data_IF_720161571180
#
_entry.id   IF_720161571180
#
_cell.length_a   1.000
_cell.length_b   1.000
_cell.length_c   1.000
_cell.angle_alpha   90.00
_cell.angle_beta   90.00
_cell.angle_gamma   90.00
#
_symmetry.space_group_name_H-M   'P 1'
#
loop_
_entity.id
_entity.type
_entity.pdbx_description
1 polymer ?
#
# COMPACT_ATOMS: atom_id res chain seq x y z
N UNK A 1 14.79 -39.52 -25.98
CA UNK A 1 13.86 -38.84 -27.11
C UNK A 1 12.47 -38.89 -26.46
N UNK A 2 12.07 -37.74 -26.36
CA UNK A 2 10.83 -37.42 -25.29
C UNK A 2 10.43 -36.52 -26.29
N UNK A 3 9.07 -35.94 -26.38
CA UNK A 3 8.21 -35.14 -27.80
C UNK A 3 7.91 -34.01 -26.34
N UNK A 4 8.27 -33.29 -27.02
CA UNK A 4 7.72 -31.62 -27.11
C UNK A 4 6.63 -31.17 -25.96
N UNK A 5 6.66 -30.05 -25.09
CA UNK A 5 6.17 -29.27 -24.40
C UNK A 5 5.72 -27.95 -25.20
N UNK A 6 4.57 -27.82 -25.89
CA UNK A 6 4.35 -27.09 -26.79
C UNK A 6 2.47 -26.63 -26.78
N UNK A 7 1.61 -27.36 -26.69
CA UNK A 7 0.34 -26.88 -26.76
C UNK A 7 -0.51 -26.58 -25.33
N UNK A 8 0.12 -26.73 -24.32
CA UNK A 8 -1.05 -26.31 -22.81
C UNK A 8 -0.95 -24.56 -22.70
N UNK A 9 0.11 -23.94 -22.73
CA UNK A 9 0.78 -22.42 -23.02
C UNK A 9 -0.31 -22.07 -23.62
N UNK A 10 -0.55 -22.27 -24.59
CA UNK A 10 -1.32 -21.56 -25.69
C UNK A 10 -3.03 -20.70 -24.88
N UNK A 11 -3.45 -21.81 -23.78
CA UNK A 11 -4.77 -21.79 -22.83
C UNK A 11 -4.80 -21.12 -22.17
N UNK A 12 -3.53 -20.44 -21.34
CA UNK A 12 -3.40 -19.87 -20.45
C UNK A 12 -2.99 -18.41 -20.94
N UNK A 13 -2.76 -17.82 -22.19
CA UNK A 13 -2.65 -16.71 -22.53
C UNK A 13 -3.79 -16.02 -23.29
N UNK A 14 -4.86 -17.11 -23.82
CA UNK A 14 -6.15 -16.30 -24.00
C UNK A 14 -6.78 -15.89 -22.53
N UNK A 15 -6.70 -16.14 -21.73
CA UNK A 15 -7.31 -15.50 -20.10
C UNK A 15 -7.50 -14.42 -19.89
N UNK A 16 -5.67 -14.59 -19.85
CA UNK A 16 -5.35 -13.37 -20.09
C UNK A 16 -5.54 -11.79 -20.53
N UNK A 17 -6.40 -12.22 -21.45
CA UNK A 17 -6.69 -11.08 -23.01
C UNK A 17 -8.11 -10.83 -21.81
N UNK A 18 -8.63 -11.21 -20.60
CA UNK A 18 -10.51 -10.58 -20.73
C UNK A 18 -9.91 -10.18 -19.11
N UNK A 19 -8.22 -10.14 -19.25
CA UNK A 19 -7.83 -9.11 -17.82
C UNK A 19 -7.85 -7.49 -18.84
N UNK A 20 -7.81 -7.46 -19.95
CA UNK A 20 -7.24 -5.65 -20.39
C UNK A 20 -8.22 -5.03 -21.11
N UNK A 21 -9.43 -5.77 -21.67
CA UNK A 21 -10.56 -5.50 -22.36
C UNK A 21 -11.85 -5.17 -21.30
N UNK A 22 -12.17 -3.95 -19.98
CA UNK A 22 -12.75 -3.35 -19.58
C UNK A 22 -12.15 -2.01 -18.81
N UNK A 23 -11.14 -1.85 -19.57
CA UNK A 23 -10.76 -0.50 -19.49
C UNK A 23 -11.73 0.86 -19.71
N UNK A 24 -12.01 2.15 -18.82
CA UNK A 24 -13.20 2.77 -19.24
C UNK A 24 -12.94 3.48 -20.77
N UNK A 25 -14.19 3.37 -21.26
CA UNK A 25 -14.15 3.51 -22.99
C UNK A 25 -14.03 5.20 -23.06
N UNK A 26 -13.13 5.23 -24.34
CA UNK A 26 -12.83 6.80 -24.91
C UNK A 26 -14.07 8.02 -24.59
N UNK A 27 -15.15 7.73 -24.41
CA UNK A 27 -16.05 8.67 -24.67
C UNK A 27 -15.71 9.92 -23.41
N UNK A 28 -15.25 9.51 -22.15
CA UNK A 28 -14.92 10.78 -21.37
C UNK A 28 -14.30 11.84 -22.10
N UNK A 29 -13.15 11.28 -22.81
CA UNK A 29 -12.52 12.26 -23.37
C UNK A 29 -12.98 13.45 -24.15
N UNK A 30 -13.92 12.96 -24.98
CA UNK A 30 -14.60 13.70 -25.91
C UNK A 30 -15.49 15.17 -25.38
N UNK A 31 -16.02 14.54 -24.01
CA UNK A 31 -16.33 15.65 -23.35
C UNK A 31 -15.83 16.91 -23.13
N UNK A 32 -14.40 16.28 -22.08
CA UNK A 32 -13.32 17.18 -21.96
C UNK A 32 -13.02 18.09 -22.55
N UNK A 33 -12.96 17.56 -24.18
CA UNK A 33 -12.06 18.10 -24.96
C UNK A 33 -13.17 19.69 -25.67
N UNK A 34 -14.49 19.60 -25.52
CA UNK A 34 -15.62 20.47 -25.88
C UNK A 34 -15.56 21.67 -24.83
N UNK A 35 -15.42 21.21 -23.18
CA UNK A 35 -15.34 22.64 -22.22
C UNK A 35 -13.58 23.38 -22.10
N UNK A 36 -12.80 22.75 -22.85
CA UNK A 36 -11.42 23.43 -22.89
C UNK A 36 -11.23 24.33 -24.07
N UNK A 37 -12.42 24.33 -25.08
CA UNK A 37 -12.14 25.34 -26.44
C UNK A 37 -12.34 26.85 -25.43
N UNK A 38 -12.81 26.96 -24.84
CA UNK A 38 -13.85 28.69 -23.97
C UNK A 38 -12.93 29.03 -23.38
N UNK A 39 -11.88 28.61 -22.49
CA UNK A 39 -11.41 29.41 -21.67
C UNK A 39 -9.32 29.16 -22.00
N UNK A 40 -8.58 30.87 -22.06
CA UNK A 40 -7.34 31.03 -22.23
C UNK A 40 -6.41 30.56 -23.88
N UNK A 41 -6.80 31.90 -25.10
CA UNK A 41 -6.09 32.38 -25.62
C UNK A 41 -5.50 33.55 -24.96
N UNK A 42 -3.66 33.29 -25.29
CA UNK A 42 -3.04 34.16 -25.31
C UNK A 42 -3.32 35.14 -25.78
N UNK A 43 -4.23 36.97 -25.52
CA UNK A 43 -4.09 37.97 -26.27
C UNK A 43 -2.70 37.99 -27.14
N UNK A 44 -2.90 38.24 -28.81
CA UNK A 44 -2.04 38.32 -29.66
C UNK A 44 -1.33 36.99 -30.50
N UNK A 45 -1.21 35.66 -29.81
CA UNK A 45 -0.60 34.54 -30.87
C UNK A 45 -1.92 33.80 -30.83
N UNK A 46 -1.19 33.31 -32.06
CA UNK A 46 -2.22 31.70 -32.30
C UNK A 46 -1.40 30.07 -31.80
N UNK A 47 -0.85 30.24 -30.85
CA UNK A 47 -0.24 29.10 -29.83
C UNK A 47 -0.81 28.94 -28.79
N UNK A 48 -1.43 27.61 -28.79
CA UNK A 48 -1.78 27.36 -27.28
C UNK A 48 -0.83 26.01 -26.40
N UNK A 49 -0.89 27.23 -25.67
CA UNK A 49 0.26 26.55 -24.29
C UNK A 49 0.10 24.78 -23.78
N UNK A 50 -0.95 24.56 -24.36
CA UNK A 50 -1.28 23.10 -23.68
C UNK A 50 -0.23 21.84 -24.59
N UNK A 51 0.37 22.26 -25.62
CA UNK A 51 1.10 21.15 -25.98
C UNK A 51 2.50 21.14 -25.78
N UNK A 52 3.28 22.04 -25.07
CA UNK A 52 4.20 22.41 -24.37
C UNK A 52 4.73 21.74 -22.71
N UNK A 53 3.27 21.41 -22.32
CA UNK A 53 3.57 20.42 -20.69
C UNK A 53 3.47 19.27 -20.63
N UNK A 54 3.45 18.97 -21.83
CA UNK A 54 3.27 17.36 -22.13
C UNK A 54 5.43 16.81 -21.77
N UNK A 55 6.19 17.60 -22.31
CA UNK A 55 7.27 17.36 -22.62
C UNK A 55 8.37 18.35 -21.74
N UNK A 56 7.79 18.82 -20.61
CA UNK A 56 8.31 19.14 -19.07
C UNK A 56 9.13 20.50 -19.63
N UNK A 57 8.84 21.56 -21.17
CA UNK A 57 8.66 22.61 -21.12
C UNK A 57 8.57 23.87 -19.99
N UNK A 58 9.19 25.18 -20.04
CA UNK A 58 8.80 26.16 -19.20
C UNK A 58 8.08 27.14 -19.85
N UNK A 59 7.04 27.90 -20.19
CA UNK A 59 6.53 28.96 -20.99
C UNK A 59 7.60 30.05 -20.91
N UNK A 60 7.95 30.16 -19.58
CA UNK A 60 9.25 31.54 -19.85
C UNK A 60 9.75 31.82 -21.21
N UNK A 61 9.89 30.91 -21.44
CA UNK A 61 11.25 31.33 -22.69
C UNK A 61 10.75 31.72 -24.36
N UNK A 62 9.35 31.91 -24.19
CA UNK A 62 8.52 32.15 -25.15
C UNK A 62 8.51 34.42 -24.75
N UNK A 63 9.45 34.67 -25.68
CA UNK A 63 9.44 36.08 -26.16
C UNK A 63 7.94 36.75 -26.26
N UNK A 64 7.32 37.26 -25.62
CA UNK A 64 6.00 38.11 -25.96
C UNK A 64 4.76 38.02 -24.67
N UNK A 65 5.04 36.59 -23.92
CA UNK A 65 4.43 36.48 -22.56
C UNK A 65 4.44 37.64 -21.51
N UNK A 66 3.68 38.29 -21.47
CA UNK A 66 3.61 39.57 -20.28
C UNK A 66 2.26 39.20 -19.14
N UNK A 67 2.70 39.21 -17.88
CA UNK A 67 1.46 38.43 -17.46
C UNK A 67 1.78 39.64 -16.26
N UNK A 68 0.22 40.46 -16.07
CA UNK A 68 0.44 41.60 -15.48
C UNK A 68 -0.64 41.31 -14.44
N UNK A 69 -0.04 40.68 -13.22
CA UNK A 69 -1.20 40.41 -11.69
C UNK A 69 -0.73 41.76 -11.21
N UNK A 70 -1.94 42.44 -10.96
CA UNK A 70 -2.29 43.53 -10.24
C UNK A 70 -2.46 42.62 -8.65
N UNK A 71 -1.48 42.47 -8.00
CA UNK A 71 -1.60 41.49 -6.45
C UNK A 71 -0.51 41.51 -6.59
N UNK A 72 0.10 42.40 -5.57
CA UNK A 72 1.60 42.66 -4.50
C UNK A 72 1.51 41.24 -3.44
N UNK A 73 2.35 40.44 -4.67
CA UNK A 73 3.20 39.45 -3.73
C UNK A 73 4.25 39.98 -3.13
N UNK A 74 4.36 39.71 -2.07
CA UNK A 74 6.13 40.26 -0.48
C UNK A 74 6.14 38.90 -1.13
N UNK A 75 7.75 39.47 -1.25
CA UNK A 75 9.04 39.28 -1.30
C UNK A 75 9.19 37.73 -0.83
N UNK A 76 7.94 36.58 0.30
CA UNK A 76 8.27 35.43 0.04
C UNK A 76 7.70 34.53 0.14
N UNK A 77 7.57 34.35 -1.47
CA UNK A 77 6.77 34.23 -2.48
C UNK A 77 6.76 32.64 -2.64
N UNK A 78 5.47 32.23 -2.51
CA UNK A 78 5.14 30.56 -2.99
C UNK A 78 5.70 29.45 -2.06
N UNK A 79 5.33 28.49 -1.40
CA UNK A 79 5.19 27.19 -1.14
C UNK A 79 6.23 26.77 -0.09
N UNK A 80 6.68 27.71 0.62
CA UNK A 80 7.14 26.83 1.81
C UNK A 80 6.56 27.21 3.13
N UNK A 81 5.30 26.25 3.06
CA UNK A 81 4.38 26.44 4.34
C UNK A 81 3.98 24.67 4.10
N UNK A 82 4.29 24.26 5.81
CA UNK A 82 3.67 23.20 5.61
C UNK A 82 2.18 22.73 5.10
N UNK A 83 1.88 21.35 4.57
CA UNK A 83 0.50 20.88 3.62
C UNK A 83 -0.74 21.39 3.91
N UNK A 84 -0.56 21.64 5.65
CA UNK A 84 -1.79 22.48 6.01
C UNK A 84 -2.47 23.61 5.49
N UNK A 85 -1.49 24.65 5.11
CA UNK A 85 -2.06 25.66 4.63
C UNK A 85 -2.92 26.21 2.71
N UNK A 86 -2.79 24.82 2.88
CA UNK A 86 -3.76 24.67 1.38
C UNK A 86 -5.00 24.18 1.62
N UNK A 87 -5.48 23.66 3.03
CA UNK A 87 -7.06 22.97 3.25
C UNK A 87 -8.07 24.38 3.83
N UNK A 88 -7.70 25.38 3.93
CA UNK A 88 -7.95 26.46 4.79
C UNK A 88 -8.83 27.38 3.71
N UNK A 89 -8.37 27.44 2.42
CA UNK A 89 -8.47 28.31 1.60
C UNK A 89 -9.96 28.09 1.35
N UNK A 90 -11.07 28.65 1.65
CA UNK A 90 -12.35 28.63 1.08
C UNK A 90 -12.60 28.99 0.35
N UNK A 91 -13.77 28.25 -0.98
CA UNK A 91 -14.07 28.91 -1.69
C UNK A 91 -13.21 29.33 -3.40
N UNK A 92 -14.23 28.47 -4.60
CA UNK A 92 -13.83 28.88 -5.56
C UNK A 92 -12.83 29.00 -6.40
N UNK A 93 -11.62 28.64 -6.18
CA UNK A 93 -10.46 28.78 -7.48
C UNK A 93 -10.11 27.56 -7.42
N UNK A 94 -9.96 26.94 -8.90
CA UNK A 94 -9.10 25.41 -8.72
C UNK A 94 -7.78 25.40 -8.56
N UNK A 95 -7.02 25.33 -7.43
CA UNK A 95 -5.70 24.66 -7.61
C UNK A 95 -4.98 24.16 -8.62
N UNK A 96 -6.38 23.25 -9.60
CA UNK A 96 -6.05 22.80 -10.79
C UNK A 96 -5.29 23.58 -12.09
N UNK A 97 -5.98 24.83 -11.47
CA UNK A 97 -5.24 25.83 -13.20
C UNK A 97 -3.86 25.92 -12.36
N UNK A 98 -3.24 25.58 -11.49
CA UNK A 98 -1.36 26.36 -11.01
C UNK A 98 -0.37 25.40 -11.14
N UNK A 99 -1.01 24.45 -11.70
CA UNK A 99 0.29 23.19 -12.01
C UNK A 99 0.70 22.53 -10.41
N UNK A 100 0.03 22.75 -9.90
CA UNK A 100 0.27 22.12 -8.70
C UNK A 100 0.70 20.95 -8.86
N UNK A 101 1.64 19.98 -8.71
CA UNK A 101 1.84 18.69 -8.74
C UNK A 101 1.49 18.40 -7.67
N UNK A 102 0.68 17.31 -7.24
CA UNK A 102 0.25 16.51 -6.19
C UNK A 102 2.03 15.63 -6.21
N UNK A 103 2.42 16.40 -4.73
CA UNK A 103 3.86 16.51 -4.03
C UNK A 103 3.94 14.52 -3.93
N UNK A 104 5.09 14.28 -4.49
CA UNK A 104 5.49 12.22 -4.31
C UNK A 104 4.59 11.84 -3.04
N UNK A 105 4.14 11.07 -3.21
CA UNK A 105 3.28 10.04 -1.71
C UNK A 105 4.20 10.12 -0.70
N UNK A 106 3.79 11.03 0.53
CA UNK A 106 4.56 10.84 1.82
C UNK A 106 5.57 9.64 1.62
N UNK A 107 6.77 9.07 1.94
CA UNK A 107 7.23 7.94 2.05
C UNK A 107 6.75 6.93 3.39
N UNK A 108 6.47 5.81 2.52
CA UNK A 108 5.87 5.04 3.73
C UNK A 108 6.61 3.89 3.73
N UNK A 109 7.14 4.09 4.89
CA UNK A 109 8.96 3.04 4.79
C UNK A 109 9.12 2.55 6.20
N UNK A 110 9.62 1.36 6.28
CA UNK A 110 10.94 1.57 7.69
C UNK A 110 12.44 2.26 7.51
N UNK A 111 13.09 2.50 8.19
CA UNK A 111 14.45 3.05 8.46
C UNK A 111 15.29 2.12 8.06
N UNK A 112 16.45 2.27 7.30
CA UNK A 112 17.43 1.24 6.28
C UNK A 112 18.47 0.56 7.40
N UNK A 113 18.46 1.24 8.75
CA UNK A 113 19.00 1.09 10.36
C UNK A 113 17.78 0.03 10.75
N UNK A 114 16.50 -0.46 10.38
CA UNK A 114 15.81 -1.49 11.20
C UNK A 114 16.26 -2.89 11.07
N UNK A 115 16.45 -3.53 12.07
CA UNK A 115 16.49 -5.14 12.00
C UNK A 115 14.88 -6.18 11.68
N UNK A 116 14.90 -7.06 11.00
CA UNK A 116 14.39 -8.09 11.08
C UNK A 116 15.11 -9.61 11.18
N UNK A 117 13.86 -9.97 12.05
CA UNK A 117 14.54 -11.81 12.07
C UNK A 117 14.21 -12.54 11.01
N UNK A 118 15.64 -13.38 10.84
CA UNK A 118 15.89 -14.23 9.43
C UNK A 118 15.42 -15.77 10.04
N UNK A 119 14.94 -16.47 8.86
CA UNK A 119 15.14 -17.98 8.86
C UNK A 119 16.13 -18.56 9.26
N UNK A 120 17.13 -19.28 10.28
CA UNK A 120 17.84 -20.06 10.51
C UNK A 120 19.19 -19.20 11.67
N UNK A 121 18.23 -18.32 12.46
CA UNK A 121 18.60 -17.62 13.88
C UNK A 121 19.75 -16.94 13.52
N UNK A 122 19.14 -15.73 13.09
CA UNK A 122 19.94 -13.84 12.47
C UNK A 122 19.20 -13.09 12.45
N UNK A 123 19.70 -11.95 12.70
CA UNK A 123 19.13 -10.49 12.20
C UNK A 123 19.74 -9.89 11.03
N UNK A 124 18.70 -9.17 10.21
CA UNK A 124 18.88 -8.60 8.87
C UNK A 124 18.67 -7.11 8.93
N UNK A 125 19.66 -6.05 8.59
CA UNK A 125 19.10 -4.18 8.60
C UNK A 125 18.41 -4.36 7.12
N UNK A 126 17.18 -3.58 7.34
CA UNK A 126 16.13 -3.58 6.55
C UNK A 126 17.02 -3.05 4.90
N UNK A 127 18.18 -2.18 5.21
CA UNK A 127 19.07 -1.93 3.84
C UNK A 127 19.41 -3.15 2.89
N UNK A 128 19.67 -3.82 4.02
CA UNK A 128 20.48 -5.21 3.32
C UNK A 128 19.38 -6.56 3.09
N UNK A 129 18.24 -6.45 2.79
CA UNK A 129 17.40 -7.32 2.39
C UNK A 129 16.83 -7.20 1.26
N UNK A 130 16.62 -8.80 0.87
CA UNK A 130 17.27 -9.14 -0.40
C UNK A 130 15.75 -9.93 -1.25
N UNK A 131 15.12 -9.68 -2.10
CA UNK A 131 13.65 -10.70 -2.48
C UNK A 131 14.41 -12.33 -2.70
N UNK A 132 13.13 -12.66 -1.86
CA UNK A 132 13.65 -13.85 -1.83
C UNK A 132 14.71 -14.58 -0.19
N UNK A 133 14.96 -13.37 0.52
CA UNK A 133 15.08 -13.69 1.76
C UNK A 133 13.86 -13.82 2.94
N UNK A 134 13.90 -15.20 3.85
CA UNK A 134 13.09 -15.71 4.67
C UNK A 134 13.04 -14.85 5.66
N UNK A 135 12.09 -13.57 6.34
CA UNK A 135 11.55 -12.82 7.38
C UNK A 135 10.96 -13.57 8.49
N UNK A 136 10.52 -12.87 9.53
CA UNK A 136 9.77 -13.19 10.23
C UNK A 136 8.40 -12.94 10.37
N UNK A 137 7.20 -13.01 9.91
CA UNK A 137 5.79 -12.71 9.95
C UNK A 137 4.66 -13.14 10.94
N UNK A 138 4.08 -12.06 10.92
CA UNK A 138 2.38 -12.14 12.23
C UNK A 138 2.01 -13.81 12.15
N UNK A 139 1.85 -14.14 11.14
CA UNK A 139 1.13 -15.75 11.02
C UNK A 139 2.20 -16.82 11.66
N UNK A 140 2.97 -16.35 12.76
CA UNK A 140 4.48 -17.24 13.24
C UNK A 140 5.05 -18.48 12.12
N UNK A 141 5.32 -17.88 11.28
CA UNK A 141 5.97 -18.55 10.15
C UNK A 141 7.03 -17.11 9.42
N UNK A 142 8.28 -18.14 8.76
CA UNK A 142 9.21 -17.44 8.16
C UNK A 142 8.47 -17.31 6.72
N UNK A 143 8.38 -16.23 6.44
CA UNK A 143 8.33 -16.18 4.49
C UNK A 143 9.24 -15.74 4.02
N UNK A 144 9.38 -15.39 2.55
CA UNK A 144 9.72 -14.78 1.59
C UNK A 144 9.70 -13.20 1.54
N UNK A 145 10.70 -12.49 1.50
CA UNK A 145 10.51 -11.31 0.74
C UNK A 145 10.17 -11.50 -0.76
N UNK A 146 8.63 -11.14 -1.06
CA UNK A 146 8.21 -11.39 -2.79
C UNK A 146 8.58 -10.53 -3.77
N UNK A 147 8.94 -9.05 -2.85
CA UNK A 147 9.18 -8.19 -3.56
C UNK A 147 9.45 -6.59 -2.27
N UNK A 148 9.63 -5.86 -2.96
CA UNK A 148 9.75 -4.40 -2.54
C UNK A 148 8.44 -2.72 -3.01
N UNK A 149 7.96 -2.83 -2.37
CA UNK A 149 6.72 -1.75 -2.47
C UNK A 149 7.36 -0.56 -2.65
N UNK A 150 8.70 -0.22 -1.79
CA UNK A 150 9.35 1.29 -2.14
C UNK A 150 10.80 1.01 -1.66
N UNK A 151 11.61 1.15 -1.92
CA UNK A 151 12.91 1.16 -2.14
C UNK A 151 13.80 2.21 -2.53
N UNK A 152 14.62 2.98 -1.40
CA UNK A 152 15.06 4.04 -2.28
C UNK A 152 15.93 4.25 -0.81
N UNK A 153 17.75 4.16 -1.19
CA UNK A 153 18.45 4.44 0.22
C UNK A 153 18.96 5.40 -0.28
N UNK A 154 18.40 6.29 -1.22
CA UNK A 154 19.01 7.82 -1.15
C UNK A 154 18.19 8.51 -0.81
N UNK A 155 16.74 8.77 -0.53
CA UNK A 155 15.89 9.47 0.14
C UNK A 155 16.16 9.84 1.84
N UNK A 156 16.10 11.09 2.19
CA UNK A 156 15.70 11.32 3.44
C UNK A 156 14.66 11.48 3.91
N UNK A 157 14.08 11.13 4.50
CA UNK A 157 13.03 11.45 5.29
C UNK A 157 12.86 11.34 6.92
N UNK A 158 11.81 11.94 7.43
CA UNK A 158 11.53 11.87 9.16
C UNK A 158 10.78 10.49 9.63
N UNK A 159 11.40 9.83 10.23
CA UNK A 159 10.71 8.56 10.60
C UNK A 159 10.49 8.97 12.49
N UNK A 160 9.36 8.16 12.54
CA UNK A 160 8.56 8.42 13.99
C UNK A 160 9.19 7.07 14.60
N UNK A 161 10.27 7.52 15.69
CA UNK A 161 11.20 6.28 17.06
C UNK A 161 9.72 6.30 17.95
N UNK A 162 9.30 5.04 17.81
CA UNK A 162 8.62 4.35 18.40
C UNK A 162 9.37 3.89 19.92
N UNK A 163 9.65 4.35 20.87
CA UNK A 163 10.35 3.19 22.28
C UNK A 163 8.92 2.30 22.69
N UNK A 164 9.19 1.11 22.75
CA UNK A 164 8.37 0.23 23.48
C UNK A 164 9.53 -0.34 24.36
N UNK A 165 8.77 -1.06 25.64
CA UNK A 165 9.25 -1.48 26.74
C UNK A 165 8.88 -2.91 26.31
N UNK A 166 10.22 -3.76 26.05
CA UNK A 166 10.47 -4.96 25.22
C UNK A 166 9.83 -5.74 27.08
N UNK A 167 9.02 -6.85 26.69
CA UNK A 167 9.10 -7.95 27.71
C UNK A 167 9.52 -8.38 28.32
N UNK A 168 10.17 -8.55 29.47
CA UNK A 168 11.23 -9.35 30.09
C UNK A 168 11.28 -11.00 29.29
N UNK A 169 12.18 -11.17 28.37
CA UNK A 169 12.27 -12.13 28.12
C UNK A 169 13.65 -12.82 28.98
N UNK A 170 12.42 -13.59 29.69
CA UNK A 170 12.85 -14.52 30.81
C UNK A 170 14.09 -15.36 30.55
N UNK A 171 15.05 -15.33 29.37
CA UNK A 171 16.19 -16.47 28.53
C UNK A 171 17.55 -15.48 28.97
N UNK A 172 17.19 -13.69 29.11
CA UNK A 172 18.00 -13.51 29.09
C UNK A 172 18.93 -13.27 30.75
N UNK A 173 19.35 -14.54 31.14
CA UNK A 173 20.08 -14.39 31.92
C UNK A 173 21.75 -13.88 31.61
N UNK A 174 22.18 -13.26 32.31
CA UNK A 174 23.47 -12.14 31.65
C UNK A 174 23.27 -11.08 30.50
N UNK A 175 22.82 -9.97 30.78
CA UNK A 175 23.77 -8.89 31.16
C UNK A 175 22.42 -7.36 31.62
N UNK A 176 23.32 -6.60 32.42
CA UNK A 176 22.68 -5.71 33.50
C UNK A 176 21.84 -4.52 32.90
N UNK A 177 20.65 -4.54 32.74
CA UNK A 177 20.29 -3.47 33.97
C UNK A 177 20.00 -2.09 33.44
N UNK A 178 18.71 -1.90 33.04
CA UNK A 178 17.66 -0.47 32.49
C UNK A 178 17.42 -0.04 31.95
N UNK A 179 17.79 -0.75 30.27
CA UNK A 179 17.27 -0.52 28.86
C UNK A 179 16.87 -1.68 27.87
N UNK A 180 15.57 -1.79 28.25
CA UNK A 180 14.99 -3.12 27.45
C UNK A 180 13.89 -1.87 26.67
N UNK A 181 14.23 -1.21 26.25
CA UNK A 181 13.49 -0.25 25.76
C UNK A 181 13.92 -0.45 24.01
N UNK A 182 13.18 -1.15 23.25
CA UNK A 182 13.37 -1.30 21.80
C UNK A 182 12.69 -0.03 20.86
N UNK A 183 13.42 0.22 20.12
CA UNK A 183 13.16 1.54 19.33
C UNK A 183 12.41 0.85 18.15
N UNK A 184 11.17 1.78 17.24
CA UNK A 184 10.90 1.31 15.99
C UNK A 184 10.94 2.49 15.18
N UNK A 185 11.20 2.54 14.07
CA UNK A 185 11.47 3.61 12.87
C UNK A 185 10.63 3.77 11.87
N UNK A 186 9.79 4.18 11.47
CA UNK A 186 8.61 3.98 10.91
C UNK A 186 8.24 4.96 10.44
N UNK A 187 7.75 5.66 8.97
CA UNK A 187 7.19 6.27 8.55
C UNK A 187 5.89 6.74 9.59
N UNK A 188 5.16 7.89 9.03
CA UNK A 188 3.77 8.10 10.01
C UNK A 188 2.64 7.54 9.10
N UNK A 189 2.93 7.06 8.15
CA UNK A 189 1.39 6.59 7.29
C UNK A 189 1.46 4.87 7.18
N UNK A 190 2.47 4.58 7.42
CA UNK A 190 2.94 3.07 7.66
C UNK A 190 1.72 2.42 8.34
N UNK A 191 1.37 1.23 8.34
CA UNK A 191 0.25 0.10 9.01
C UNK A 191 1.36 -0.37 10.21
N UNK A 192 0.99 -0.73 11.80
CA UNK A 192 1.30 -1.18 12.81
C UNK A 192 0.21 -1.72 13.64
N UNK A 193 0.80 -2.87 13.80
CA UNK A 193 -0.73 -3.43 15.10
C UNK A 193 -0.76 -3.37 16.19
N UNK A 194 -1.18 -2.72 16.64
CA UNK A 194 -1.68 -2.35 18.17
C UNK A 194 -2.77 -3.01 19.38
N UNK A 195 -2.69 -3.33 20.27
CA UNK A 195 -3.44 -4.41 20.92
C UNK A 195 -4.64 -4.09 20.83
N UNK A 196 -5.50 -4.80 20.97
CA UNK A 196 -7.14 -4.13 21.14
C UNK A 196 -7.99 -3.98 19.98
N UNK A 197 -7.02 -3.10 18.77
CA UNK A 197 -7.16 -3.12 17.27
C UNK A 197 -7.99 -4.68 16.41
N UNK A 198 -8.59 -4.38 15.41
CA UNK A 198 -8.86 -5.34 14.59
C UNK A 198 -7.98 -5.33 13.30
N UNK A 199 -7.75 -4.22 13.48
CA UNK A 199 -6.86 -4.16 11.45
C UNK A 199 -5.29 -3.49 12.39
N UNK A 200 -4.27 -2.79 11.82
CA UNK A 200 -2.81 -2.42 11.69
C UNK A 200 -3.77 -1.10 11.41
N UNK A 201 -3.47 0.00 12.46
CA UNK A 201 -3.80 1.63 12.01
C UNK A 201 -2.09 2.39 11.77
N UNK A 202 -2.18 3.96 11.27
CA UNK A 202 -1.08 4.85 10.93
C UNK A 202 -0.46 4.34 12.32
N UNK A 203 1.08 4.43 12.03
CA UNK A 203 2.50 4.94 12.49
C UNK A 203 1.66 6.26 13.84
N UNK A 204 1.42 7.39 12.95
CA UNK A 204 1.25 8.59 13.28
C UNK A 204 0.14 8.34 14.68
N UNK A 205 -0.42 7.58 14.50
CA UNK A 205 -1.79 7.51 15.51
C UNK A 205 -1.68 6.55 16.59
N UNK A 206 -0.48 6.03 16.79
CA UNK A 206 0.54 5.38 18.39
C UNK A 206 0.48 6.72 18.98
N UNK A 207 -0.02 6.05 20.21
CA UNK A 207 0.19 7.50 21.60
C UNK A 207 0.73 6.90 22.48
N UNK A 208 1.11 7.37 23.34
CA UNK A 208 2.11 7.19 24.51
C UNK A 208 0.60 6.16 25.60
N UNK A 209 1.20 4.81 26.17
CA UNK A 209 0.95 3.99 26.88
C UNK A 209 -0.45 2.98 25.60
N UNK A 210 -0.19 3.51 24.63
CA UNK A 210 -0.48 1.97 23.80
C UNK A 210 0.11 0.80 23.65
N UNK A 211 -0.19 -0.05 23.53
CA UNK A 211 0.74 -1.42 23.48
C UNK A 211 0.60 -2.05 22.04
N UNK A 212 2.16 -2.20 21.73
CA UNK A 212 2.33 -2.95 20.40
C UNK A 212 2.33 -4.34 20.34
N UNK A 213 2.14 -5.02 19.38
CA UNK A 213 2.03 -6.41 19.46
C UNK A 213 3.65 -7.23 19.63
N UNK A 214 4.57 -7.54 20.09
CA UNK A 214 5.30 -8.47 19.96
C UNK A 214 5.12 -9.83 19.76
N UNK A 215 5.77 -10.38 18.14
CA UNK A 215 5.29 -11.67 18.64
C UNK A 215 6.50 -12.23 18.89
N UNK A 216 7.67 -12.17 19.27
CA UNK A 216 8.69 -13.36 20.48
C UNK A 216 7.74 -13.50 21.65
N UNK A 217 7.16 -12.43 22.30
CA UNK A 217 6.54 -12.98 23.29
C UNK A 217 5.33 -12.98 23.25
N UNK A 218 4.25 -12.92 22.13
CA UNK A 218 2.98 -12.92 21.88
C UNK A 218 2.19 -11.88 23.20
N UNK A 219 2.85 -11.07 23.65
CA UNK A 219 2.02 -10.01 24.41
C UNK A 219 2.64 -8.41 24.16
N UNK A 220 1.89 -7.78 24.62
CA UNK A 220 1.62 -6.49 24.30
C UNK A 220 2.83 -5.58 24.84
N UNK A 221 3.47 -4.94 23.75
CA UNK A 221 5.00 -4.24 24.37
C UNK A 221 4.50 -2.45 24.31
N UNK A 222 4.45 -1.94 25.76
CA UNK A 222 4.04 -0.61 25.68
C UNK A 222 4.84 0.08 25.00
N UNK A 223 4.16 1.62 24.63
CA UNK A 223 4.83 2.34 23.58
C UNK A 223 4.68 3.25 25.16
N UNK A 224 6.44 3.91 25.34
CA UNK A 224 6.97 4.49 26.58
C UNK A 224 7.32 5.90 26.15
N UNK A 225 8.17 5.91 24.80
CA UNK A 225 8.24 7.04 24.39
C UNK A 225 7.73 7.24 22.67
N UNK A 226 7.53 8.81 22.66
CA UNK A 226 7.69 8.84 20.72
C UNK A 226 8.23 10.26 20.31
N UNK A 227 9.64 10.23 19.34
CA UNK A 227 9.99 10.86 18.75
C UNK A 227 10.32 11.17 17.69
N UNK A 228 11.10 12.26 16.71
CA UNK A 228 11.31 12.21 15.69
C UNK A 228 12.84 12.16 14.85
N UNK A 229 13.37 11.32 13.83
CA UNK A 229 14.62 11.52 13.19
C UNK A 229 14.65 11.47 12.10
N UNK A 230 15.50 12.36 11.24
CA UNK A 230 15.22 12.50 9.83
C UNK A 230 16.47 11.19 9.84
N UNK A 231 16.16 10.16 8.61
CA UNK A 231 17.23 9.49 8.64
C UNK A 231 17.28 9.05 6.88
N UNK A 232 18.29 8.22 6.59
CA UNK A 232 18.58 8.51 4.86
C UNK A 232 17.99 6.69 4.81
N UNK A 233 17.40 6.48 3.72
CA UNK A 233 16.80 5.55 3.04
C UNK A 233 15.92 4.71 3.28
N UNK A 234 14.67 4.84 3.10
CA UNK A 234 12.71 4.17 2.69
C UNK A 234 12.98 2.98 2.30
N UNK A 235 12.32 1.76 2.80
CA UNK A 235 12.57 0.64 2.64
C UNK A 235 11.20 -0.15 2.98
N UNK A 236 10.34 -0.65 2.04
CA UNK A 236 9.16 -1.18 2.43
C UNK A 236 9.25 -3.08 1.75
N UNK A 237 9.60 -3.84 2.61
CA UNK A 237 9.88 -5.53 1.45
C UNK A 237 8.20 -5.86 1.98
N UNK A 238 8.09 -6.28 0.86
CA UNK A 238 6.84 -7.08 0.86
C UNK A 238 6.78 -8.86 1.16
N UNK A 239 5.96 -9.18 2.09
CA UNK A 239 5.78 -10.75 2.78
C UNK A 239 4.47 -11.09 1.73
N UNK A 240 4.24 -11.99 1.94
CA UNK A 240 3.00 -13.07 1.11
C UNK A 240 1.97 -12.94 2.10
N UNK A 241 1.74 -12.63 3.43
CA UNK A 241 0.57 -12.87 4.78
C UNK A 241 0.55 -10.94 4.57
N UNK A 242 1.31 -9.81 4.02
CA UNK A 242 1.46 -8.65 4.34
C UNK A 242 1.94 -8.21 5.69
N UNK A 243 2.18 -8.95 5.88
CA UNK A 243 3.50 -8.86 7.99
C UNK A 243 4.23 -8.93 7.96
N UNK A 244 5.19 -7.93 8.72
CA UNK A 244 6.68 -8.68 8.86
C UNK A 244 6.40 -7.83 10.42
N UNK A 245 7.88 -8.74 11.23
CA UNK A 245 7.86 -8.51 12.46
C UNK A 245 9.48 -7.57 12.44
N UNK A 246 9.61 -6.68 13.01
CA UNK A 246 10.62 -5.96 13.25
C UNK A 246 10.96 -5.46 14.04
N UNK A 247 12.56 -4.76 14.04
CA UNK A 247 13.36 -4.36 15.43
C UNK A 247 13.51 -5.18 16.17
N UNK A 248 14.26 -5.21 17.65
CA UNK A 248 14.17 -5.94 18.51
C UNK A 248 13.46 -6.57 19.78
N UNK A 249 12.40 -5.44 19.54
CA UNK A 249 11.08 -5.71 20.39
C UNK A 249 10.51 -7.13 19.88
N UNK A 250 11.03 -7.44 18.32
CA UNK A 250 10.25 -7.99 17.58
C UNK A 250 8.45 -7.80 17.36
N UNK A 251 8.22 -6.34 17.41
CA UNK A 251 7.17 -5.60 16.85
C UNK A 251 6.59 -5.74 15.95
N UNK A 252 5.22 -6.56 15.23
CA UNK A 252 4.37 -7.19 14.05
C UNK A 252 3.97 -5.25 13.59
N UNK A 253 4.18 -5.08 12.38
CA UNK A 253 3.76 -4.21 11.45
C UNK A 253 3.27 -5.03 10.11
N UNK A 254 2.79 -4.10 9.12
CA UNK A 254 2.21 -4.23 8.14
C UNK A 254 3.38 -4.20 7.24
N UNK A 255 3.24 -4.43 5.81
CA UNK A 255 4.14 -4.47 4.79
C UNK A 255 3.20 -3.47 3.66
N UNK A 256 2.61 -2.94 4.45
CA UNK A 256 1.73 -1.65 3.68
C UNK A 256 1.28 -0.75 4.52
N UNK A 257 0.61 0.65 4.04
CA UNK A 257 0.71 1.88 4.40
C UNK A 257 -0.58 2.26 3.99
N UNK A 258 -1.12 3.40 4.70
CA UNK A 258 -2.52 4.06 4.28
C UNK A 258 -2.78 4.31 2.69
N UNK A 259 -3.84 3.92 2.38
CA UNK A 259 -4.00 4.97 0.59
C UNK A 259 -4.19 5.86 0.23
N UNK A 260 -4.81 6.46 1.57
CA UNK A 260 -5.61 7.98 1.91
C UNK A 260 -5.05 8.73 2.74
N UNK A 261 -5.35 9.75 2.48
CA UNK A 261 -4.44 10.75 3.45
C UNK A 261 -5.24 10.93 4.62
N UNK A 262 -4.81 11.17 5.96
CA UNK A 262 -5.78 11.10 7.13
C UNK A 262 -6.83 12.43 6.98
N UNK A 263 -8.04 12.30 7.00
CA UNK A 263 -9.26 13.25 7.42
C UNK A 263 -9.35 13.16 8.93
N UNK A 264 -9.30 14.23 9.66
CA UNK A 264 -9.31 15.00 10.67
C UNK A 264 -10.75 14.59 11.83
N UNK A 265 -11.62 13.80 11.10
CA UNK A 265 -12.95 13.34 11.60
C UNK A 265 -12.96 12.29 11.85
N UNK A 266 -12.04 11.03 11.17
CA UNK A 266 -12.06 9.44 11.54
C UNK A 266 -11.81 9.23 12.99
N UNK A 267 -13.15 8.71 13.74
CA UNK A 267 -12.75 8.74 15.01
C UNK A 267 -12.37 7.14 15.30
N UNK A 268 -12.02 6.12 13.88
CA UNK A 268 -11.48 4.94 14.02
C UNK A 268 -10.00 4.87 13.72
N UNK A 269 -9.33 5.93 14.19
CA UNK A 269 -7.83 5.99 14.27
C UNK A 269 -7.14 5.25 12.86
N UNK A 270 -7.91 5.85 12.07
CA UNK A 270 -7.23 6.00 10.65
C UNK A 270 -7.26 4.32 10.12
N UNK A 271 -7.76 3.33 10.54
CA UNK A 271 -7.67 1.64 10.09
C UNK A 271 -8.41 1.59 9.15
N UNK A 272 -9.26 2.09 8.96
CA UNK A 272 -10.22 1.80 7.67
C UNK A 272 -10.11 3.05 5.97
N UNK A 273 -10.30 2.30 5.10
CA UNK A 273 -10.73 3.29 3.92
C UNK A 273 -11.69 3.50 4.01
N UNK A 274 -11.81 5.70 4.22
CA UNK A 274 -13.10 6.04 4.10
C UNK A 274 -13.68 6.65 3.15
N UNK A 275 -14.55 6.46 2.79
CA UNK A 275 -15.54 7.23 1.36
C UNK A 275 -15.53 8.62 1.95
N UNK A 276 -15.28 9.68 1.41
CA UNK A 276 -15.76 11.47 1.74
C UNK A 276 -16.16 11.41 1.40
N UNK A 277 -17.47 11.47 2.07
CA UNK A 277 -19.11 11.61 2.30
C UNK A 277 -19.60 12.60 3.54
N UNK A 278 -20.14 13.96 2.88
CA UNK A 278 -20.41 15.06 3.18
C UNK A 278 -21.38 15.07 4.72
N UNK A 279 -22.32 13.41 5.00
CA UNK A 279 -22.56 13.60 5.71
C UNK A 279 -21.98 11.82 6.51
N UNK A 280 -21.86 11.67 7.07
CA UNK A 280 -20.93 10.53 7.59
C UNK A 280 -22.02 9.14 8.58
N UNK A 281 -23.37 9.54 8.25
CA UNK A 281 -24.22 8.99 8.31
C UNK A 281 -24.20 8.14 7.80
N UNK A 282 -24.32 8.09 6.37
CA UNK A 282 -24.43 7.43 4.80
C UNK A 282 -23.77 6.33 4.47
N UNK A 283 -22.20 7.04 4.82
CA UNK A 283 -20.85 6.08 4.42
C UNK A 283 -21.02 4.94 5.39
N UNK A 284 -21.08 5.11 6.66
CA UNK A 284 -21.21 4.09 7.59
C UNK A 284 -22.18 2.89 7.85
N UNK A 285 -23.27 3.37 7.77
CA UNK A 285 -24.39 2.50 6.96
C UNK A 285 -24.42 1.85 6.22
N UNK A 286 -24.17 1.86 4.82
CA UNK A 286 -24.23 1.45 3.37
C UNK A 286 -23.10 0.48 2.82
N UNK A 287 -21.79 0.98 3.23
CA UNK A 287 -20.57 0.49 3.21
C UNK A 287 -19.92 -0.14 4.27
N UNK A 288 -19.15 -1.68 3.92
CA UNK A 288 -18.60 -2.38 5.09
C UNK A 288 -17.12 -1.77 5.17
N UNK A 289 -16.93 -1.62 6.36
CA UNK A 289 -15.59 -1.53 6.42
C UNK A 289 -14.24 -1.90 6.63
N UNK A 290 -13.61 -1.58 5.50
CA UNK A 290 -12.30 -2.26 4.98
C UNK A 290 -11.24 -1.47 5.43
N UNK A 291 -10.34 -2.52 6.11
CA UNK A 291 -8.85 -1.77 6.27
C UNK A 291 -7.92 -1.39 5.46
N UNK A 292 -6.73 -0.23 5.61
CA UNK A 292 -5.92 0.00 4.82
C UNK A 292 -5.22 -1.27 4.23
N UNK A 293 -4.69 -2.08 5.10
CA UNK A 293 -4.14 -3.39 5.02
C UNK A 293 -5.11 -4.26 4.07
N UNK A 294 -5.93 -4.85 4.03
CA UNK A 294 -6.90 -5.34 3.81
C UNK A 294 -6.95 -4.87 1.61
N UNK A 295 -7.14 -3.66 2.10
CA UNK A 295 -7.35 -3.33 0.30
C UNK A 295 -5.94 -3.09 -0.29
N UNK A 296 -4.89 -2.65 -0.18
CA UNK A 296 -3.46 -3.15 -0.56
C UNK A 296 -3.52 -4.21 -0.47
N UNK A 297 -3.50 -5.24 0.34
CA UNK A 297 -3.35 -6.92 0.21
C UNK A 297 -3.84 -7.21 -0.96
N UNK A 298 -5.09 -6.78 -1.07
CA UNK A 298 -6.25 -7.51 -2.39
C UNK A 298 -5.44 -6.66 -3.52
N UNK A 299 -5.62 -5.29 -3.62
CA UNK A 299 -4.68 -4.95 -4.89
C UNK A 299 -3.27 -5.79 -5.49
N UNK A 300 -2.36 -5.64 -4.72
CA UNK A 300 -1.48 -6.72 -5.17
C UNK A 300 -1.47 -8.41 -5.48
N UNK A 301 -2.52 -8.92 -4.70
CA UNK A 301 -2.55 -9.96 -4.93
C UNK A 301 -1.91 -11.05 -6.39
N UNK A 302 -2.31 -9.98 -7.21
CA UNK A 302 -2.26 -10.80 -8.58
C UNK A 302 -0.25 -10.55 -8.82
N UNK A 303 0.14 -9.44 -8.39
CA UNK A 303 1.59 -9.14 -8.62
C UNK A 303 2.59 -10.46 -7.78
N UNK A 304 1.63 -10.13 -6.14
CA UNK A 304 2.32 -11.11 -5.47
C UNK A 304 2.48 -12.70 -6.12
N UNK A 305 0.87 -12.92 -6.64
CA UNK A 305 0.75 -14.63 -7.10
C UNK A 305 2.04 -14.58 -8.31
N UNK A 306 2.39 -13.36 -8.97
CA UNK A 306 3.16 -13.32 -10.00
C UNK A 306 4.73 -13.41 -9.61
N UNK A 307 5.02 -12.64 -9.03
CA UNK A 307 6.61 -12.93 -8.12
C UNK A 307 6.69 -14.34 -7.32
N UNK A 308 5.67 -14.63 -6.58
CA UNK A 308 5.96 -16.40 -5.72
C UNK A 308 5.92 -17.36 -7.14
N UNK A 309 5.06 -17.48 -8.33
CA UNK A 309 4.64 -18.46 -8.95
C UNK A 309 5.69 -18.31 -10.25
N UNK A 310 5.22 -17.43 -10.56
CA UNK A 310 6.03 -17.46 -12.17
C UNK A 310 7.36 -16.66 -11.91
N UNK A 311 7.28 -15.26 -11.36
CA UNK A 311 8.39 -14.53 -11.52
C UNK A 311 9.47 -14.36 -10.83
N UNK A 312 9.66 -15.82 -10.33
CA UNK A 312 11.17 -16.07 -9.29
C UNK A 312 11.94 -16.18 -10.21
N UNK A 313 13.00 -14.91 -9.52
CA UNK A 313 14.28 -14.10 -9.99
C UNK A 313 13.79 -13.41 -10.96
N UNK A 314 12.41 -12.79 -11.51
CA UNK A 314 12.26 -12.31 -12.32
C UNK A 314 12.38 -10.95 -11.89
N UNK A 315 13.39 -9.66 -12.74
CA UNK A 315 13.74 -8.19 -12.41
C UNK A 315 12.60 -7.33 -12.19
N UNK A 316 11.38 -7.87 -12.45
CA UNK A 316 9.87 -7.23 -12.16
C UNK A 316 9.36 -7.06 -11.10
N UNK A 317 10.26 -8.09 -9.94
CA UNK A 317 10.12 -8.46 -8.27
C UNK A 317 11.42 -7.82 -7.96
N UNK A 318 12.44 -7.70 -8.24
CA UNK A 318 13.24 -7.48 -7.91
C UNK A 318 13.08 -5.38 -7.50
N UNK A 319 13.66 -4.93 -6.54
CA UNK A 319 13.94 -3.17 -6.61
C UNK A 319 14.07 -2.64 -7.90
N UNK A 320 13.49 -1.83 -8.43
CA UNK A 320 13.54 -1.29 -9.85
C UNK A 320 14.63 0.11 -9.37
N UNK A 321 15.61 0.67 -9.85
CA UNK A 321 16.84 1.58 -9.61
C UNK A 321 16.50 2.66 -10.31
N UNK A 322 15.16 2.84 -10.19
CA UNK A 322 14.41 4.07 -11.12
C UNK A 322 14.74 5.33 -9.78
N UNK A 323 15.00 6.29 -10.03
CA UNK A 323 14.84 7.38 -9.38
C UNK A 323 13.96 8.00 -8.43
N UNK A 324 12.69 7.46 -8.14
CA UNK A 324 11.70 7.11 -6.99
C UNK A 324 11.50 5.94 -6.22
N UNK A 325 12.52 4.97 -6.32
CA UNK A 325 12.76 3.47 -5.21
C UNK A 325 11.73 2.74 -5.54
N UNK A 326 10.20 3.56 -6.52
CA UNK A 326 8.75 2.59 -6.15
C UNK A 326 8.03 2.31 -7.40
N UNK A 327 7.83 0.78 -7.59
CA UNK A 327 7.59 0.48 -8.41
C UNK A 327 6.56 0.56 -9.72
N UNK A 328 6.15 1.02 -10.80
CA UNK A 328 5.37 1.35 -11.72
C UNK A 328 4.30 1.04 -10.94
N UNK A 329 3.58 0.01 -10.76
CA UNK A 329 2.04 -0.56 -10.55
C UNK A 329 1.84 0.41 -8.67
N UNK A 330 2.91 0.35 -7.65
CA UNK A 330 2.86 0.76 -6.26
C UNK A 330 2.22 2.24 -6.60
N UNK A 331 3.45 3.12 -7.48
CA UNK A 331 3.18 4.54 -7.74
C UNK A 331 1.40 4.86 -8.59
N UNK A 332 1.49 4.02 -9.65
CA UNK A 332 0.15 3.81 -9.94
C UNK A 332 -1.15 4.09 -9.39
N UNK A 333 -0.94 2.76 -8.34
CA UNK A 333 -1.89 2.62 -7.50
C UNK A 333 -2.43 3.57 -6.44
N UNK A 334 -1.19 4.55 -6.00
CA UNK A 334 -1.72 5.66 -5.18
C UNK A 334 -1.93 7.01 -5.97
N UNK A 335 -1.68 7.00 -7.17
CA UNK A 335 -2.09 8.24 -8.08
C UNK A 335 -3.75 7.84 -8.26
N UNK A 336 -4.29 6.81 -8.46
CA UNK A 336 -5.42 5.92 -8.50
C UNK A 336 -6.05 6.40 -7.55
N UNK A 337 -5.50 5.48 -6.12
CA UNK A 337 -6.30 6.41 -4.64
C UNK A 337 -6.43 7.71 -4.49
N UNK A 338 -5.73 8.70 -5.20
CA UNK A 338 -5.89 9.87 -5.12
C UNK A 338 -6.88 11.01 -6.06
N UNK A 339 -6.78 9.83 -7.04
CA UNK A 339 -7.82 10.49 -8.01
C UNK A 339 -8.94 9.97 -7.40
N UNK A 340 -9.59 8.91 -7.09
CA UNK A 340 -10.96 8.27 -6.55
C UNK A 340 -10.98 9.37 -5.12
N UNK A 341 -10.73 9.63 -4.34
CA UNK A 341 -10.91 10.51 -3.25
C UNK A 341 -11.18 11.44 -3.81
N UNK A 342 -10.78 12.05 -5.00
CA UNK A 342 -11.37 13.54 -5.58
C UNK A 342 -12.42 12.92 -6.33
N UNK A 343 -13.13 11.86 -6.84
CA UNK A 343 -14.54 11.86 -6.90
C UNK A 343 -15.50 11.82 -6.72
N UNK A 344 -16.56 11.70 -7.50
CA UNK A 344 -18.35 12.35 -7.06
C UNK A 344 -18.60 10.64 -6.09
N UNK A 345 -19.59 10.54 -5.02
CA UNK A 345 -19.54 9.63 -4.05
C UNK A 345 -20.04 8.35 -5.10
N UNK A 346 -20.53 8.88 -5.99
CA UNK A 346 -21.63 7.55 -7.38
C UNK A 346 -20.07 6.75 -7.44
N UNK A 347 -18.78 7.82 -8.42
CA UNK A 347 -17.94 6.99 -8.99
C UNK A 347 -16.99 6.37 -7.44
N UNK A 348 -17.06 6.76 -6.16
CA UNK A 348 -16.82 6.04 -5.42
C UNK A 348 -17.53 4.51 -4.88
N UNK A 349 -18.33 5.04 -5.04
CA UNK A 349 -19.39 4.05 -4.53
C UNK A 349 -19.24 2.49 -5.76
N UNK A 350 -19.30 3.09 -6.96
CA UNK A 350 -19.42 1.87 -8.39
C UNK A 350 -17.81 1.76 -8.22
N UNK A 351 -17.25 2.19 -7.75
CA UNK A 351 -15.59 1.57 -8.05
C UNK A 351 -15.42 0.67 -6.31
N UNK A 352 -16.13 0.72 -5.35
CA UNK A 352 -16.00 0.11 -4.11
C UNK A 352 -16.76 -1.34 -4.78
N UNK A 353 -17.98 -1.01 -5.01
CA UNK A 353 -18.78 -2.15 -5.65
C UNK A 353 -17.83 -3.04 -6.45
N UNK A 354 -17.19 -2.80 -7.92
CA UNK A 354 -16.30 -3.33 -8.25
C UNK A 354 -15.06 -3.82 -7.56
N UNK A 355 -14.56 -3.57 -6.54
CA UNK A 355 -13.62 -3.88 -5.85
C UNK A 355 -14.26 -5.13 -4.90
N UNK A 356 -15.21 -5.17 -4.99
CA UNK A 356 -15.93 -6.43 -3.84
C UNK A 356 -16.00 -7.28 -4.83
N UNK A 357 -16.04 -6.74 -5.66
CA UNK A 357 -16.51 -7.80 -6.95
C UNK A 357 -15.32 -8.56 -7.27
N UNK A 358 -14.30 -8.05 -7.43
CA UNK A 358 -12.42 -8.30 -7.62
C UNK A 358 -12.30 -8.94 -6.58
N UNK A 359 -11.87 -8.50 -4.87
CA UNK A 359 -11.78 -9.28 -4.06
C UNK A 359 -12.59 -10.90 -3.92
N UNK A 360 -13.67 -10.58 -4.13
CA UNK A 360 -14.14 -12.23 -4.41
C UNK A 360 -13.68 -13.38 -4.82
N UNK A 361 -13.11 -12.56 -6.42
CA UNK A 361 -12.64 -13.37 -7.08
C UNK A 361 -11.00 -14.00 -7.32
N UNK A 362 -10.44 -12.87 -6.26
CA UNK A 362 -9.03 -13.09 -6.44
C UNK A 362 -8.26 -13.74 -5.16
N UNK A 363 -9.09 -12.72 -4.18
CA UNK A 363 -8.47 -14.03 -2.37
C UNK A 363 -8.73 -15.57 -2.66
N UNK A 364 -9.73 -16.14 -3.27
CA UNK A 364 -9.86 -17.80 -3.19
C UNK A 364 -8.57 -17.74 -4.10
N UNK A 365 -8.82 -17.37 -5.48
CA UNK A 365 -7.91 -17.65 -6.59
C UNK A 365 -6.14 -17.92 -5.67
N UNK A 366 -5.83 -16.55 -5.17
CA UNK A 366 -4.59 -16.63 -4.75
C UNK A 366 -4.37 -17.60 -3.38
N UNK A 367 -5.57 -17.96 -2.50
CA UNK A 367 -5.05 -18.78 -1.75
C UNK A 367 -5.10 -20.33 -2.22
N UNK A 368 -5.57 -20.46 -3.22
CA UNK A 368 -5.81 -21.52 -4.55
C UNK A 368 -4.38 -22.28 -4.41
N UNK A 369 -4.14 -21.15 -5.49
CA UNK A 369 -2.46 -20.54 -6.17
C UNK A 369 -1.52 -21.13 -5.16
N UNK A 370 -1.80 -20.24 -4.41
CA UNK A 370 -0.26 -20.39 -2.71
C UNK A 370 -0.65 -21.75 -2.42
N UNK A 371 -1.56 -22.37 -2.35
CA UNK A 371 -1.50 -24.18 -1.68
C UNK A 371 -0.61 -24.70 -2.95
N UNK A 372 -1.40 -25.16 -4.17
CA UNK A 372 -0.96 -25.73 -4.87
C UNK A 372 0.54 -25.95 -5.07
N UNK A 373 1.07 -24.39 -5.04
CA UNK A 373 2.90 -24.26 -4.73
C UNK A 373 3.72 -24.56 -3.62
N UNK A 374 3.44 -24.47 -3.06
CA UNK A 374 3.25 -24.91 -1.28
C UNK A 374 3.38 -26.35 -1.35
N UNK A 375 2.68 -26.90 -1.92
CA UNK A 375 2.78 -28.77 -2.12
C UNK A 375 3.77 -29.26 -3.47
N UNK A 376 3.49 -28.67 -3.98
CA UNK A 376 3.92 -29.29 -5.70
C UNK A 376 5.93 -28.80 -5.12
N UNK A 377 6.28 -27.95 -3.57
CA UNK A 377 7.86 -27.92 -3.78
C UNK A 377 8.17 -28.83 -2.97
N UNK A 378 7.05 -29.56 -1.98
CA UNK A 378 7.49 -30.55 -1.17
C UNK A 378 7.68 -31.61 -1.48
N UNK A 379 6.82 -31.75 -2.76
CA UNK A 379 6.43 -33.00 -3.33
C UNK A 379 7.67 -33.54 -4.41
N UNK A 380 8.44 -32.81 -4.83
CA UNK A 380 9.10 -33.47 -6.00
C UNK A 380 9.70 -34.65 -5.77
N UNK A 381 9.41 -35.56 -4.76
CA UNK A 381 10.22 -36.72 -5.14
C UNK A 381 9.42 -37.97 -4.54
N UNK A 382 8.14 -37.59 -4.91
CA UNK A 382 7.09 -38.62 -5.12
C UNK A 382 5.31 -38.64 -5.62
N UNK A 383 5.44 -39.65 -5.82
CA UNK A 383 3.79 -39.43 -7.25
C UNK A 383 2.87 -39.51 -6.87
N UNK A 384 2.24 -39.56 -4.97
CA UNK A 384 1.34 -39.58 -4.09
C UNK A 384 1.00 -37.88 -4.11
N UNK A 385 2.28 -36.94 -4.49
CA UNK A 385 1.83 -35.64 -4.68
C UNK A 385 0.74 -35.32 -5.11
N UNK A 386 0.06 -35.92 -6.30
CA UNK A 386 -0.91 -35.18 -7.21
C UNK A 386 -1.81 -35.66 -6.52
N UNK A 387 -2.38 -36.70 -6.16
CA UNK A 387 -3.96 -36.93 -5.25
C UNK A 387 -4.11 -35.72 -4.20
N UNK A 388 -2.71 -35.26 -3.48
CA UNK A 388 -2.61 -34.85 -1.80
C UNK A 388 -3.01 -33.66 -2.67
N UNK A 389 -2.70 -33.05 -3.63
CA UNK A 389 -2.94 -31.83 -4.70
C UNK A 389 -4.59 -31.33 -4.89
N UNK A 390 -5.20 -32.50 -5.82
CA UNK A 390 -6.16 -32.06 -5.91
C UNK A 390 -7.30 -32.15 -4.71
N UNK A 391 -6.89 -33.12 -3.72
CA UNK A 391 -7.84 -33.52 -2.62
C UNK A 391 -7.73 -31.83 -2.07
N UNK A 392 -6.36 -31.13 -1.57
CA UNK A 392 -6.75 -29.65 -0.81
C UNK A 392 -7.15 -28.90 -1.91
N UNK A 393 -7.50 -28.36 -3.42
CA UNK A 393 -7.99 -27.78 -4.25
C UNK A 393 -8.99 -28.02 -3.88
N UNK A 394 -10.21 -29.43 -3.94
CA UNK A 394 -11.52 -29.62 -3.45
C UNK A 394 -11.38 -29.12 -2.43
N UNK A 395 -11.31 -29.21 -1.32
CA UNK A 395 -11.38 -28.83 0.40
C UNK A 395 -11.38 -27.44 0.18
N UNK A 396 -10.59 -26.95 -0.18
CA UNK A 396 -10.52 -24.92 -0.02
C UNK A 396 -11.20 -24.35 -0.86
N UNK A 397 -12.03 -25.05 -2.37
CA UNK A 397 -12.91 -24.52 -2.80
C UNK A 397 -14.30 -24.82 -1.73
N UNK A 398 -14.14 -25.79 -1.47
CA UNK A 398 -15.65 -26.16 -0.52
C UNK A 398 -15.22 -25.03 0.53
N UNK A 399 -14.33 -24.93 1.31
CA UNK A 399 -14.18 -23.90 2.12
C UNK A 399 -14.75 -22.83 2.02
N UNK A 400 -14.10 -22.09 0.86
CA UNK A 400 -14.39 -20.99 0.08
C UNK A 400 -16.19 -20.47 0.33
N UNK A 401 -16.57 -21.63 -0.79
CA UNK A 401 -18.10 -21.68 -0.81
C UNK A 401 -18.85 -21.55 0.88
N UNK A 402 -18.62 -21.96 1.91
CA UNK A 402 -18.85 -22.39 2.84
C UNK A 402 -18.72 -20.80 3.97
N UNK A 403 -17.51 -20.32 3.96
CA UNK A 403 -17.31 -19.32 4.26
C UNK A 403 -18.22 -17.76 3.44
N UNK A 404 -18.54 -17.62 2.59
CA UNK A 404 -19.09 -16.74 1.49
C UNK A 404 -20.65 -16.95 1.57
N UNK A 405 -21.03 -18.31 2.03
CA UNK A 405 -22.37 -18.37 2.56
C UNK A 405 -23.02 -18.16 3.61
N UNK A 406 -21.97 -18.59 4.69
CA UNK A 406 -22.20 -17.95 6.09
C UNK A 406 -21.84 -16.32 6.04
N UNK A 407 -20.89 -15.90 5.36
CA UNK A 407 -21.31 -14.29 5.71
C UNK A 407 -22.63 -13.56 4.86
N UNK A 408 -22.90 -13.85 3.54
CA UNK A 408 -24.25 -13.95 3.44
C UNK A 408 -26.04 -14.06 4.41
N UNK A 409 -25.26 -15.19 5.32
CA UNK A 409 -26.34 -14.88 5.98
C UNK A 409 -26.30 -13.58 7.21
N UNK A 410 -25.37 -13.93 7.67
CA UNK A 410 -24.55 -13.08 8.79
C UNK A 410 -24.88 -11.47 8.52
N UNK A 411 -25.09 -10.99 7.51
CA UNK A 411 -25.68 -9.41 6.80
C UNK A 411 -26.84 -9.00 7.39
N UNK A 412 -28.21 -9.82 7.80
CA UNK A 412 -29.32 -9.83 7.37
C UNK A 412 -29.60 -9.58 9.07
N UNK A 413 -28.86 -9.43 10.19
CA UNK A 413 -29.29 -9.33 11.17
C UNK A 413 -30.40 -7.98 11.91
N UNK A 414 -31.98 -8.39 12.27
CA UNK A 414 -32.46 -7.41 12.41
C UNK A 414 -32.32 -6.08 13.48
N UNK A 415 -32.11 -4.50 13.14
CA UNK A 415 -32.65 -3.98 13.97
C UNK A 415 -33.55 -3.88 14.52
N UNK A 416 -33.32 -4.26 15.96
CA UNK A 416 -34.02 -4.06 16.84
C UNK A 416 -33.81 -2.51 17.61
#
# INVERSE_FOLDING_TARGET
>A
MFPSSTCQTRLLLLATLALLLLLPTATAENHLRRQLQQGDSCHGTNYVCSFYYNDGGSCSDISGCSWSFAGECSESGCCQGVAKQCDEMSSETPCLAQGCKWGPAPPNCFSGGMVVPMLGNGMKAMKDLQVGDWVWTGKSRYQPIYAFGHYDPGETVEFLQIHVKAGDSSDSQQHQQNDNVSIMEITGDHLIYVQGKKYPVPAATVQLGDSLWSQATEKPAPVIAITTAQKQGIYAPLTADGTIVVGQGWILASTYTTLQDRHDDDDDSGMYATFRTTNGLLSSLLLPKVSHHDIAHTCVAPFRIFCLVWGRGSQWCHPNNNNDGMPTFVRKAFQWARWLDTQSMMVQITTWALFQVFRVIVVPLESVILAATTITIHSSGNDKAFWVTAVVLVATAIWILLRYKINFRLGFHKAN
#
